data_IF_098862964871
#
_entry.id   IF_098862964871
#
_cell.length_a   1.000
_cell.length_b   1.000
_cell.length_c   1.000
_cell.angle_alpha   90.00
_cell.angle_beta   90.00
_cell.angle_gamma   90.00
#
_symmetry.space_group_name_H-M   'P 1'
#
loop_
_entity.id
_entity.type
_entity.pdbx_description
1 polymer ?
#
# COMPACT_ATOMS: atom_id res chain seq x y z
N UNK A 1 -12.14 -31.77 18.43
CA UNK A 1 -11.93 -30.50 19.38
C UNK A 1 -11.47 -31.03 20.22
N UNK A 2 -9.92 -30.64 20.87
CA UNK A 2 -9.15 -30.61 21.79
C UNK A 2 -8.53 -29.01 22.31
N UNK A 3 -8.84 -28.60 22.95
CA UNK A 3 -9.01 -27.43 24.18
C UNK A 3 -7.97 -27.19 24.72
N UNK A 4 -6.84 -27.18 23.73
CA UNK A 4 -5.53 -26.28 24.75
C UNK A 4 -5.62 -25.41 25.62
N UNK A 5 -5.19 -25.53 26.68
CA UNK A 5 -4.98 -25.02 28.04
C UNK A 5 -4.22 -23.88 27.63
N UNK A 6 -4.51 -22.46 28.12
CA UNK A 6 -3.13 -21.28 28.08
C UNK A 6 -2.21 -21.74 28.91
N UNK A 7 -1.08 -22.65 28.49
CA UNK A 7 0.40 -22.83 29.35
C UNK A 7 0.91 -21.52 29.05
N UNK A 8 1.43 -21.36 30.09
CA UNK A 8 2.26 -19.67 30.33
C UNK A 8 3.91 -19.93 29.23
N UNK A 9 3.27 -18.86 28.06
CA UNK A 9 4.72 -19.51 27.27
C UNK A 9 5.77 -18.69 27.61
N UNK A 10 6.58 -19.36 27.47
CA UNK A 10 7.53 -18.86 28.57
C UNK A 10 9.06 -17.81 27.35
N UNK A 11 8.44 -17.03 26.47
CA UNK A 11 9.13 -16.24 25.52
C UNK A 11 8.80 -15.31 26.07
N UNK A 12 7.51 -14.75 27.05
CA UNK A 12 7.62 -13.16 27.57
C UNK A 12 8.38 -12.99 28.93
N UNK A 13 9.00 -13.42 29.32
CA UNK A 13 9.98 -12.30 29.89
C UNK A 13 10.33 -11.12 29.63
N UNK A 14 9.51 -10.38 29.72
CA UNK A 14 9.87 -8.66 28.88
C UNK A 14 10.69 -7.99 28.78
N UNK A 15 11.29 -8.31 30.00
CA UNK A 15 12.63 -7.76 30.73
C UNK A 15 13.99 -7.70 30.41
N UNK A 16 14.13 -8.94 29.57
CA UNK A 16 15.35 -9.37 28.99
C UNK A 16 15.60 -8.98 27.19
N UNK A 17 16.44 -8.12 27.07
CA UNK A 17 16.55 -7.31 25.52
C UNK A 17 16.77 -8.66 24.71
N UNK A 18 16.39 -8.58 23.02
CA UNK A 18 16.01 -9.97 22.41
C UNK A 18 18.09 -10.02 21.95
N UNK A 19 18.68 -9.43 22.59
CA UNK A 19 20.02 -9.72 22.06
C UNK A 19 20.83 -10.62 23.34
N UNK A 20 19.57 -11.06 24.34
CA UNK A 20 20.66 -12.13 24.98
C UNK A 20 19.22 -12.82 25.79
N UNK A 21 18.26 -13.25 24.60
CA UNK A 21 17.33 -14.45 24.40
C UNK A 21 18.64 -15.25 23.97
N UNK A 22 18.11 -16.69 24.65
CA UNK A 22 18.86 -18.19 24.37
C UNK A 22 18.33 -18.53 23.23
N UNK A 23 19.37 -19.07 22.43
CA UNK A 23 18.90 -20.33 21.38
C UNK A 23 17.47 -21.00 21.36
N UNK A 24 17.04 -21.46 22.73
CA UNK A 24 15.86 -22.14 22.60
C UNK A 24 14.16 -20.57 22.69
N UNK A 25 14.80 -19.65 23.25
CA UNK A 25 13.70 -18.34 23.21
C UNK A 25 13.84 -18.27 22.04
N UNK A 26 14.81 -18.00 21.36
CA UNK A 26 14.79 -17.66 19.64
C UNK A 26 14.47 -18.95 18.70
N UNK A 27 14.33 -19.84 19.53
CA UNK A 27 13.30 -20.96 18.46
C UNK A 27 12.30 -20.36 18.77
N UNK A 28 11.79 -20.71 19.87
CA UNK A 28 10.11 -20.77 20.28
C UNK A 28 9.49 -19.19 19.87
N UNK A 29 10.34 -18.32 19.70
CA UNK A 29 10.15 -17.10 19.07
C UNK A 29 9.78 -17.00 17.74
N UNK A 30 10.48 -18.15 16.39
CA UNK A 30 10.48 -18.13 15.04
C UNK A 30 9.43 -19.42 15.05
N UNK A 31 8.55 -20.15 16.10
CA UNK A 31 7.68 -20.86 15.71
C UNK A 31 6.50 -19.76 16.27
N UNK A 32 6.31 -19.12 16.69
CA UNK A 32 5.02 -18.24 17.63
C UNK A 32 4.57 -17.18 16.42
N UNK A 33 6.21 -16.47 15.60
CA UNK A 33 5.97 -16.07 14.78
C UNK A 33 5.87 -16.07 13.18
N UNK A 34 5.57 -17.27 12.93
CA UNK A 34 5.12 -18.62 12.14
C UNK A 34 6.19 -18.98 10.70
N UNK A 35 7.34 -18.83 11.48
CA UNK A 35 8.74 -19.51 11.09
C UNK A 35 9.14 -20.67 11.03
N UNK A 36 8.46 -21.41 11.74
CA UNK A 36 8.86 -22.94 12.36
C UNK A 36 9.67 -24.01 11.50
N UNK A 37 9.24 -23.76 10.13
CA UNK A 37 9.93 -24.31 9.07
C UNK A 37 11.74 -24.20 9.18
N UNK A 38 12.26 -23.16 9.29
CA UNK A 38 13.38 -23.03 9.66
C UNK A 38 14.23 -22.94 11.13
N UNK A 39 13.14 -23.74 11.66
CA UNK A 39 13.88 -24.29 13.64
C UNK A 39 15.46 -24.86 13.40
N UNK A 40 15.09 -26.12 13.02
CA UNK A 40 16.09 -26.86 12.66
C UNK A 40 17.55 -26.66 11.98
N UNK A 41 17.50 -25.60 11.23
CA UNK A 41 19.00 -25.10 10.94
C UNK A 41 19.33 -24.02 11.75
N UNK A 42 18.43 -23.04 12.31
CA UNK A 42 18.18 -21.84 13.25
C UNK A 42 19.08 -22.10 14.55
N UNK A 43 18.68 -23.73 15.01
CA UNK A 43 19.11 -24.23 16.19
C UNK A 43 20.55 -24.42 16.05
N UNK A 44 21.18 -25.11 15.20
CA UNK A 44 22.44 -25.20 14.71
C UNK A 44 23.50 -24.25 14.60
N UNK A 45 23.35 -22.93 13.74
CA UNK A 45 23.96 -21.71 13.58
C UNK A 45 23.75 -20.85 14.95
N UNK A 46 23.03 -20.30 15.76
CA UNK A 46 22.40 -19.33 16.10
C UNK A 46 22.91 -19.68 17.89
N UNK A 47 23.42 -18.57 18.12
CA UNK A 47 23.76 -19.04 20.10
C UNK A 47 22.73 -18.72 20.39
N UNK A 48 22.74 -17.24 20.39
CA UNK A 48 21.48 -16.56 21.19
C UNK A 48 20.94 -15.29 20.34
N UNK A 49 20.39 -14.61 20.80
CA UNK A 49 19.48 -13.37 19.60
C UNK A 49 20.29 -12.81 18.91
N UNK A 50 21.57 -12.03 19.95
CA UNK A 50 22.14 -11.70 18.84
C UNK A 50 22.87 -11.88 17.70
N UNK A 51 23.20 -13.52 17.28
CA UNK A 51 23.33 -14.11 16.48
C UNK A 51 22.62 -13.27 15.43
N UNK A 52 21.09 -13.00 15.16
CA UNK A 52 19.92 -13.21 14.43
C UNK A 52 20.27 -11.25 14.18
N UNK A 53 20.63 -10.41 15.44
CA UNK A 53 20.64 -9.11 14.97
C UNK A 53 21.71 -8.42 14.20
N UNK A 54 22.95 -9.76 14.44
CA UNK A 54 23.59 -9.11 13.51
C UNK A 54 23.89 -10.15 12.04
N UNK A 55 23.30 -10.86 11.54
CA UNK A 55 22.93 -11.16 10.46
C UNK A 55 22.47 -10.58 9.60
N UNK A 56 22.92 -10.78 8.34
CA UNK A 56 22.24 -10.21 6.82
C UNK A 56 21.27 -11.37 6.17
N UNK A 57 21.16 -10.40 5.52
CA UNK A 57 19.52 -11.64 4.35
C UNK A 57 20.42 -12.65 3.48
N UNK A 58 21.58 -12.68 3.44
CA UNK A 58 22.50 -13.61 2.69
C UNK A 58 22.48 -15.05 3.68
N UNK A 59 22.98 -14.29 5.53
CA UNK A 59 23.21 -15.60 6.33
C UNK A 59 21.84 -16.38 6.45
N UNK A 60 20.41 -15.62 6.53
CA UNK A 60 19.33 -16.13 6.58
C UNK A 60 18.92 -17.01 5.69
N UNK A 61 19.60 -17.05 4.45
CA UNK A 61 19.42 -18.10 3.10
C UNK A 61 20.64 -19.17 3.27
N UNK A 62 21.38 -18.74 3.98
CA UNK A 62 22.58 -20.04 4.10
C UNK A 62 22.44 -20.55 5.25
N UNK A 63 22.51 -20.14 6.25
CA UNK A 63 22.12 -20.71 7.69
C UNK A 63 20.59 -21.07 8.25
N UNK A 64 20.25 -20.42 7.80
CA UNK A 64 18.56 -21.31 8.22
C UNK A 64 18.11 -21.59 7.35
N UNK A 65 18.68 -21.32 5.26
CA UNK A 65 18.09 -21.99 4.60
C UNK A 65 16.65 -21.24 3.79
N UNK A 66 16.49 -19.98 4.35
CA UNK A 66 15.23 -18.94 4.14
C UNK A 66 15.73 -18.82 2.45
N UNK A 67 15.47 -19.92 1.76
CA UNK A 67 15.04 -19.42 -0.02
C UNK A 67 14.16 -18.09 -0.05
N UNK A 68 12.68 -18.59 0.13
CA UNK A 68 12.08 -17.69 -0.06
C UNK A 68 12.23 -16.25 0.63
N UNK A 69 12.23 -15.00 -0.14
CA UNK A 69 12.61 -13.79 0.07
C UNK A 69 11.84 -12.79 1.34
N UNK A 70 10.31 -13.06 0.88
CA UNK A 70 9.24 -12.67 1.61
C UNK A 70 9.71 -12.90 3.51
N UNK A 71 10.26 -14.03 3.86
CA UNK A 71 10.70 -14.96 4.93
C UNK A 71 11.69 -14.20 5.59
N UNK A 72 12.79 -13.96 4.40
CA UNK A 72 13.77 -13.14 4.86
C UNK A 72 13.34 -11.28 5.56
N UNK A 73 12.54 -10.85 4.65
CA UNK A 73 12.05 -9.53 4.28
C UNK A 73 11.29 -9.54 5.79
N UNK A 74 10.34 -10.80 6.07
CA UNK A 74 9.72 -11.10 7.54
C UNK A 74 10.18 -10.69 8.71
N UNK A 75 11.51 -11.68 8.65
CA UNK A 75 12.70 -11.80 10.00
C UNK A 75 13.39 -10.45 10.12
N UNK A 76 13.91 -9.98 8.50
CA UNK A 76 14.46 -8.54 9.03
C UNK A 76 13.75 -7.74 9.82
N UNK A 77 11.89 -7.04 9.21
CA UNK A 77 11.62 -5.90 9.73
C UNK A 77 11.27 -6.71 10.72
N UNK A 78 10.84 -7.44 11.94
CA UNK A 78 11.17 -8.01 12.97
C UNK A 78 12.12 -7.53 13.78
N UNK A 79 13.51 -8.05 13.75
CA UNK A 79 14.75 -8.11 14.15
C UNK A 79 14.80 -6.05 13.99
N UNK A 80 14.85 -5.50 13.20
CA UNK A 80 14.97 -4.39 13.07
C UNK A 80 14.00 -3.43 14.05
N UNK A 81 12.25 -3.71 14.32
CA UNK A 81 11.80 -3.35 15.50
C UNK A 81 12.28 -4.21 16.92
N UNK A 82 13.02 -4.88 17.12
CA UNK A 82 13.27 -5.18 18.44
C UNK A 82 14.71 -4.24 18.54
N UNK A 83 15.69 -3.87 17.46
CA UNK A 83 16.13 -2.48 17.98
C UNK A 83 15.46 -1.11 17.82
N UNK A 84 14.18 -1.28 18.10
CA UNK A 84 13.25 0.25 17.62
C UNK A 84 12.89 0.09 19.50
N UNK A 85 13.29 1.46 19.49
CA UNK A 85 12.37 2.13 20.59
C UNK A 85 10.88 2.61 20.83
N UNK A 86 10.39 2.22 19.12
CA UNK A 86 8.87 2.70 19.28
C UNK A 86 7.99 1.05 18.81
N UNK A 87 6.89 1.02 19.30
CA UNK A 87 6.08 -0.26 19.18
C UNK A 87 5.02 0.13 17.65
N UNK A 88 4.96 -0.35 16.90
CA UNK A 88 4.38 -0.44 15.88
C UNK A 88 2.81 -1.21 15.96
N UNK A 89 2.00 -0.37 15.68
CA UNK A 89 0.16 -1.43 15.46
C UNK A 89 0.49 -1.91 14.58
N UNK A 90 0.83 -1.73 13.57
CA UNK A 90 1.04 -3.29 11.88
C UNK A 90 1.55 -4.12 12.77
N UNK A 91 1.96 -3.77 13.85
CA UNK A 91 2.95 -5.61 14.63
C UNK A 91 1.36 -6.60 15.09
N UNK A 92 0.26 -5.76 15.57
CA UNK A 92 -0.70 -6.50 15.99
C UNK A 92 -1.11 -7.56 15.16
N UNK A 93 -0.71 -7.17 13.41
CA UNK A 93 -1.86 -7.93 12.63
C UNK A 93 -1.26 -8.97 11.85
N UNK A 94 -1.80 -10.19 12.94
CA UNK A 94 -0.75 -11.57 11.74
C UNK A 94 -1.13 -11.78 10.56
N UNK A 95 -0.57 -13.17 10.22
CA UNK A 95 -0.84 -13.06 8.76
C UNK A 95 -2.32 -13.67 8.63
N UNK A 96 -2.83 -14.69 9.39
CA UNK A 96 -3.88 -14.91 9.35
C UNK A 96 -5.12 -13.80 9.31
N UNK A 97 -4.61 -12.61 10.07
CA UNK A 97 -5.79 -10.77 9.78
C UNK A 97 -5.64 -10.53 8.22
N UNK A 98 -4.04 -10.64 7.74
CA UNK A 98 -3.82 -9.92 6.67
C UNK A 98 -4.79 -10.90 5.54
N UNK A 99 -4.81 -12.27 5.75
CA UNK A 99 -5.34 -13.22 4.77
C UNK A 99 -7.34 -12.83 4.67
N UNK A 100 -7.69 -12.44 5.95
CA UNK A 100 -8.81 -11.80 5.83
C UNK A 100 -9.25 -10.64 5.58
N UNK A 101 -8.21 -9.69 5.60
CA UNK A 101 -7.91 -8.24 5.16
C UNK A 101 -7.96 -8.36 3.51
N UNK A 102 -7.76 -9.15 3.06
CA UNK A 102 -7.87 -9.61 1.46
C UNK A 102 -9.33 -9.67 1.15
N UNK A 103 -10.30 -10.35 1.95
CA UNK A 103 -11.55 -10.52 1.49
C UNK A 103 -12.21 -9.35 1.36
N UNK A 104 -11.65 -8.63 2.96
CA UNK A 104 -12.03 -7.48 2.91
C UNK A 104 -11.85 -6.53 1.90
N UNK A 105 -10.83 -6.49 1.11
CA UNK A 105 -10.59 -5.84 0.22
C UNK A 105 -11.21 -6.06 -1.27
N UNK A 106 -11.52 -7.41 -1.49
CA UNK A 106 -11.70 -7.77 -2.43
C UNK A 106 -11.14 -8.77 -3.51
N UNK A 107 -9.95 -8.84 -2.95
CA UNK A 107 -8.75 -9.29 -3.83
C UNK A 107 -8.65 -11.01 -2.73
N UNK A 108 -9.50 -11.78 -2.61
CA UNK A 108 -8.95 -13.39 -2.21
C UNK A 108 -8.65 -14.38 -2.84
N UNK A 109 -7.98 -13.78 -4.30
CA UNK A 109 -7.67 -14.70 -4.60
C UNK A 109 -6.06 -14.48 -4.76
N UNK A 110 -5.21 -14.27 -3.69
CA UNK A 110 -4.23 -13.71 -3.60
C UNK A 110 -3.88 -14.53 -2.18
N UNK A 111 -5.00 -15.07 -1.62
CA UNK A 111 -4.78 -15.46 0.04
C UNK A 111 -4.04 -16.42 0.10
N UNK A 112 -3.81 -17.68 -0.54
CA UNK A 112 -2.94 -18.79 -0.71
C UNK A 112 -0.92 -18.11 -0.68
N UNK A 113 -0.86 -16.85 -1.50
CA UNK A 113 0.54 -16.48 -1.93
C UNK A 113 0.65 -15.45 -0.54
N UNK A 114 -0.04 -15.17 0.24
CA UNK A 114 0.14 -13.97 1.49
C UNK A 114 0.05 -14.91 2.43
N UNK A 115 -0.49 -15.99 2.54
CA UNK A 115 -0.54 -16.83 3.87
C UNK A 115 0.97 -17.83 3.77
N UNK A 116 1.12 -18.04 2.79
CA UNK A 116 2.27 -19.35 2.15
C UNK A 116 3.46 -18.11 2.56
N UNK A 117 3.57 -16.91 2.19
CA UNK A 117 4.49 -16.18 2.38
C UNK A 117 4.73 -15.29 3.71
N UNK A 118 3.85 -15.72 4.34
CA UNK A 118 3.73 -15.21 6.09
C UNK A 118 3.47 -13.54 6.32
N UNK A 119 3.40 -13.04 5.33
CA UNK A 119 2.58 -11.60 4.89
C UNK A 119 1.92 -11.12 6.41
N UNK A 120 2.53 -10.42 7.08
CA UNK A 120 1.85 -9.87 8.41
C UNK A 120 1.58 -8.34 8.12
N UNK A 121 1.02 -7.47 9.25
CA UNK A 121 0.95 -6.06 9.07
C UNK A 121 2.62 -5.06 9.06
N UNK A 122 3.10 -5.61 9.51
CA UNK A 122 4.15 -4.87 9.82
C UNK A 122 4.89 -5.08 8.17
N UNK A 123 4.67 -6.16 7.37
CA UNK A 123 5.28 -6.31 6.07
C UNK A 123 4.77 -5.70 5.18
N UNK A 124 3.03 -5.49 5.21
CA UNK A 124 1.57 -4.47 4.73
C UNK A 124 2.50 -3.08 4.81
N UNK A 125 2.94 -2.37 5.82
CA UNK A 125 3.57 -1.39 5.59
C UNK A 125 4.82 -1.15 5.30
N UNK A 126 5.54 -1.94 4.82
CA UNK A 126 6.65 -2.34 4.03
C UNK A 126 6.56 -2.80 2.70
N UNK A 127 5.86 -3.50 1.95
CA UNK A 127 5.32 -3.77 0.90
C UNK A 127 6.18 -3.04 -0.32
N UNK A 128 7.24 -3.78 -1.25
CA UNK A 128 7.19 -3.13 -2.61
C UNK A 128 6.67 -3.19 -3.37
N UNK A 129 6.86 -2.66 -4.96
CA UNK A 129 6.42 -3.65 -6.49
C UNK A 129 6.91 -4.50 -6.75
N UNK A 130 7.90 -5.07 -5.88
CA UNK A 130 8.37 -6.15 -6.74
C UNK A 130 7.75 -7.55 -5.23
N UNK A 131 8.20 -6.65 -4.26
CA UNK A 131 7.08 -7.98 -3.04
C UNK A 131 5.29 -8.45 -3.62
N UNK A 132 4.60 -7.11 -4.31
CA UNK A 132 3.75 -7.61 -5.06
C UNK A 132 3.49 -8.70 -6.07
N UNK A 133 4.39 -8.44 -6.88
CA UNK A 133 4.89 -9.34 -8.18
C UNK A 133 5.45 -10.61 -7.58
N UNK A 134 6.14 -10.93 -6.50
CA UNK A 134 6.37 -11.98 -5.83
C UNK A 134 5.39 -13.00 -5.51
N UNK A 135 4.20 -11.77 -4.81
CA UNK A 135 3.06 -12.84 -4.58
C UNK A 135 1.93 -12.82 -5.58
N UNK A 136 2.45 -12.83 -6.85
CA UNK A 136 1.91 -13.11 -8.04
C UNK A 136 0.74 -11.92 -8.82
N UNK A 137 1.01 -10.83 -7.97
CA UNK A 137 -0.08 -9.56 -7.86
C UNK A 137 0.51 -9.08 -8.50
N UNK A 138 -0.28 -9.49 -10.53
CA UNK A 138 0.62 -8.66 -11.59
C UNK A 138 -0.38 -7.62 -12.23
N UNK A 139 -2.10 -7.42 -11.80
CA UNK A 139 -2.89 -6.48 -11.96
C UNK A 139 -2.18 -4.90 -11.32
N UNK A 140 -2.10 -3.75 -12.31
CA UNK A 140 -2.04 -2.73 -11.87
C UNK A 140 -3.09 -2.01 -11.14
N UNK A 141 -4.85 -2.52 -10.99
CA UNK A 141 -5.08 -1.90 -10.65
C UNK A 141 -5.14 -2.90 -9.13
N UNK A 142 -4.82 -3.62 -8.89
CA UNK A 142 -4.46 -4.22 -8.04
C UNK A 142 -3.89 -3.80 -7.18
N UNK A 143 -2.80 -3.26 -7.52
CA UNK A 143 -1.74 -2.26 -6.75
C UNK A 143 -1.97 -1.48 -6.12
N UNK A 144 -2.86 -0.86 -6.99
CA UNK A 144 -3.45 0.54 -6.73
C UNK A 144 -4.40 0.33 -5.49
N UNK A 145 -5.34 -0.67 -5.70
CA UNK A 145 -6.20 -1.49 -4.26
C UNK A 145 -5.39 -1.85 -2.91
N UNK A 146 -4.40 -2.14 -3.70
CA UNK A 146 -3.09 -2.25 -2.42
C UNK A 146 -2.77 -1.27 -1.62
N UNK A 147 -2.41 -0.59 -2.49
CA UNK A 147 -2.19 1.51 -2.39
C UNK A 147 -3.38 1.57 -1.19
N UNK A 148 -4.42 2.12 -1.55
CA UNK A 148 -5.20 2.52 -1.07
C UNK A 148 -5.80 1.89 0.13
N UNK A 149 -5.55 0.30 0.11
CA UNK A 149 -6.07 -0.03 1.41
C UNK A 149 -4.83 0.42 2.55
N UNK A 150 -3.57 0.15 2.20
CA UNK A 150 -2.88 0.22 3.04
C UNK A 150 -2.55 2.23 3.82
N UNK A 151 -3.03 2.98 3.30
CA UNK A 151 -3.20 4.29 3.33
C UNK A 151 -4.68 4.22 4.05
N UNK A 152 -5.59 3.82 4.31
CA UNK A 152 -7.03 3.69 4.46
C UNK A 152 -6.21 3.01 6.44
N UNK A 153 -5.62 1.84 6.05
CA UNK A 153 -4.51 1.43 7.46
C UNK A 153 -3.99 2.51 8.39
N UNK A 154 -2.93 2.95 7.27
CA UNK A 154 -2.00 4.05 8.02
C UNK A 154 -3.19 5.11 8.55
N UNK A 155 -4.10 5.80 7.85
CA UNK A 155 -4.72 6.68 8.67
C UNK A 155 -6.07 6.33 9.85
N UNK A 156 -6.63 4.80 9.90
CA UNK A 156 -7.03 4.23 10.97
C UNK A 156 -5.59 3.87 11.83
N UNK A 157 -4.50 3.98 11.84
CA UNK A 157 -3.66 3.97 12.73
C UNK A 157 -3.16 2.16 13.25
N UNK A 158 -3.12 1.29 12.25
CA UNK A 158 -3.51 -0.21 11.87
C UNK A 158 -4.80 -0.58 12.91
N UNK A 159 -5.55 0.19 13.43
CA UNK A 159 -6.64 -0.67 13.80
C UNK A 159 -7.18 -1.79 12.76
N UNK A 160 -7.48 -3.19 13.70
CA UNK A 160 -7.91 -4.42 12.84
C UNK A 160 -9.22 -4.48 12.70
N UNK A 161 -9.73 -3.40 13.10
CA UNK A 161 -11.11 -3.25 12.66
C UNK A 161 -11.83 -2.14 11.96
N UNK A 162 -11.06 -1.03 11.49
CA UNK A 162 -10.92 -0.09 10.65
C UNK A 162 -12.03 -0.11 9.20
N UNK A 163 -12.07 -1.20 8.95
CA UNK A 163 -12.76 -1.52 7.46
C UNK A 163 -14.47 -2.23 8.08
N UNK A 164 -15.38 -1.15 7.62
CA UNK A 164 -16.40 -1.60 7.50
C UNK A 164 -17.04 -3.03 6.76
N UNK A 165 -17.11 -3.87 7.34
CA UNK A 165 -17.83 -5.27 6.92
C UNK A 165 -19.27 -5.46 7.00
N UNK A 166 -20.08 -4.25 7.07
CA UNK A 166 -21.20 -4.32 6.94
C UNK A 166 -22.21 -3.40 6.52
N UNK A 167 -22.45 -2.20 5.61
CA UNK A 167 -23.14 -1.33 5.93
C UNK A 167 -23.75 -0.75 6.93
N UNK A 168 -24.10 0.77 7.28
CA UNK A 168 -24.70 1.57 8.33
C UNK A 168 -26.15 1.44 7.27
N UNK A 169 -27.23 1.52 8.83
CA UNK A 169 -28.14 2.24 9.07
C UNK A 169 -28.78 3.26 7.99
N UNK A 170 -27.51 4.55 7.98
CA UNK A 170 -27.48 6.13 7.05
C UNK A 170 -27.65 5.42 5.56
N UNK A 171 -28.72 6.07 5.19
CA UNK A 171 -29.14 5.87 3.71
C UNK A 171 -28.02 6.76 3.08
N UNK A 172 -27.23 7.57 3.63
CA UNK A 172 -26.70 8.85 3.00
C UNK A 172 -25.34 8.65 3.41
N UNK A 173 -23.86 7.87 3.13
CA UNK A 173 -23.41 7.46 4.31
C UNK A 173 -22.10 9.09 3.40
N UNK A 174 -21.30 9.52 4.35
CA UNK A 174 -20.43 9.99 4.13
C UNK A 174 -18.93 9.61 3.61
N UNK A 175 -18.41 10.82 2.64
CA UNK A 175 -16.93 10.02 1.68
C UNK A 175 -16.00 10.06 3.08
N UNK A 176 -15.76 10.02 4.58
CA UNK A 176 -15.03 9.50 5.61
C UNK A 176 -15.48 8.69 6.17
N UNK A 177 -16.75 7.69 5.77
CA UNK A 177 -17.44 6.23 6.09
C UNK A 177 -17.09 5.27 4.68
N UNK A 178 -17.35 6.46 3.97
CA UNK A 178 -17.03 5.07 2.52
C UNK A 178 -16.16 4.82 2.04
N UNK A 179 -14.82 6.10 2.64
CA UNK A 179 -13.04 5.13 2.21
C UNK A 179 -12.95 4.29 2.98
N UNK A 180 -13.88 3.27 4.46
CA UNK A 180 -13.49 2.40 5.44
C UNK A 180 -14.59 1.48 4.96
N UNK A 181 -15.14 1.26 3.42
CA UNK A 181 -15.80 0.21 3.21
C UNK A 181 -15.08 -1.09 2.59
N UNK A 182 -15.37 -2.06 2.72
CA UNK A 182 -15.37 -3.15 1.82
C UNK A 182 -15.56 -3.45 1.42
N UNK A 183 -15.18 -4.38 -0.06
CA UNK A 183 -15.56 -5.04 -1.21
C UNK A 183 -17.27 -5.75 -0.83
N UNK A 184 -17.24 -5.98 0.52
CA UNK A 184 -18.95 -6.30 0.60
C UNK A 184 -19.75 -4.98 0.15
N UNK A 185 -19.20 -3.93 1.49
CA UNK A 185 -19.86 -2.77 1.64
C UNK A 185 -20.55 -2.24 0.31
N UNK A 186 -19.37 -1.97 -0.78
CA UNK A 186 -19.79 -1.79 -2.34
C UNK A 186 -20.92 -2.69 -2.93
N UNK A 187 -20.39 -3.90 -2.60
CA UNK A 187 -21.70 -5.01 -3.66
C UNK A 187 -22.91 -4.75 -2.71
N UNK A 188 -23.16 -4.20 -1.39
CA UNK A 188 -24.44 -3.97 -1.03
C UNK A 188 -25.06 -2.73 -1.24
N UNK A 189 -24.08 -1.68 -1.03
CA UNK A 189 -24.43 -0.35 -1.63
C UNK A 189 -25.11 -0.24 -3.70
N UNK A 190 -24.63 -1.34 -4.04
CA UNK A 190 -25.02 -1.63 -5.34
C UNK A 190 -26.29 -1.65 -5.75
N UNK A 191 -27.02 -2.85 -4.71
CA UNK A 191 -28.21 -2.93 -4.50
C UNK A 191 -29.39 -2.05 -4.08
N UNK A 192 -28.57 -1.24 -2.61
CA UNK A 192 -29.59 -0.51 -2.46
C UNK A 192 -29.43 1.06 -3.97
N UNK A 193 -29.08 0.57 -5.00
CA UNK A 193 -29.15 1.45 -6.27
C UNK A 193 -29.40 1.47 -7.49
N UNK A 194 -30.11 -0.20 -7.49
CA UNK A 194 -30.55 -0.93 -8.22
C UNK A 194 -30.07 -1.46 -9.45
N UNK A 195 -28.75 -1.55 -8.66
CA UNK A 195 -27.99 -2.40 -10.03
C UNK A 195 -27.45 -3.63 -9.00
N UNK A 196 -28.11 -4.59 -8.54
CA UNK A 196 -28.03 -5.59 -7.63
C UNK A 196 -27.51 -6.92 -8.38
N UNK A 197 -27.73 -6.94 -9.60
CA UNK A 197 -27.21 -7.83 -10.86
C UNK A 197 -25.59 -7.87 -11.17
N UNK A 198 -25.36 -6.59 -10.69
CA UNK A 198 -23.97 -6.75 -11.36
C UNK A 198 -23.02 -6.72 -10.22
N UNK A 199 -23.32 -6.27 -8.91
CA UNK A 199 -22.78 -6.58 -7.62
C UNK A 199 -22.08 -7.75 -7.48
N UNK A 200 -22.37 -9.17 -7.80
CA UNK A 200 -21.12 -10.02 -8.03
C UNK A 200 -19.94 -9.61 -8.74
N UNK A 201 -20.21 -9.51 -9.86
CA UNK A 201 -18.47 -9.09 -10.52
C UNK A 201 -18.06 -8.35 -9.80
N UNK A 202 -17.72 -7.77 -8.61
CA UNK A 202 -16.88 -6.69 -7.51
C UNK A 202 -16.12 -8.15 -6.92
N UNK A 203 -16.46 -9.48 -7.03
CA UNK A 203 -15.40 -10.61 -6.26
C UNK A 203 -14.07 -10.53 -6.91
N UNK A 204 -13.05 -10.31 -6.45
CA UNK A 204 -12.09 -10.75 -6.78
C UNK A 204 -11.39 -9.07 -7.69
N UNK A 205 -12.54 -7.83 -7.70
CA UNK A 205 -11.77 -6.96 -8.85
C UNK A 205 -11.04 -5.80 -7.43
N UNK A 206 -10.27 -6.43 -6.70
CA UNK A 206 -10.05 -5.37 -5.64
C UNK A 206 -11.31 -4.23 -5.43
N UNK A 207 -11.95 -3.72 -5.56
CA UNK A 207 -13.13 -2.46 -5.74
C UNK A 207 -13.42 -2.59 -4.12
N UNK A 208 -13.61 -1.78 -3.92
CA UNK A 208 -13.14 -0.83 -2.20
C UNK A 208 -13.37 0.31 -1.92
N UNK A 209 -13.77 0.34 -1.09
CA UNK A 209 -14.06 2.39 -0.41
C UNK A 209 -12.92 2.92 -0.76
N UNK A 210 -11.62 2.56 0.07
CA UNK A 210 -10.50 3.08 0.06
C UNK A 210 -9.61 3.31 -1.55
N UNK A 211 -10.16 2.52 -2.81
CA UNK A 211 -10.00 2.59 -3.86
C UNK A 211 -11.03 3.54 -4.71
N UNK A 212 -12.34 3.57 -4.03
CA UNK A 212 -13.07 4.55 -4.64
C UNK A 212 -13.24 5.93 -4.30
N UNK A 213 -12.64 5.95 -3.27
CA UNK A 213 -12.22 7.76 -2.49
C UNK A 213 -10.81 8.21 -3.13
N UNK A 214 -9.90 7.32 -2.67
CA UNK A 214 -8.18 7.61 -2.66
C UNK A 214 -7.61 7.55 -4.31
N UNK A 215 -8.37 6.83 -5.31
CA UNK A 215 -7.27 6.81 -6.61
C UNK A 215 -8.33 8.00 -7.24
N UNK A 216 -7.50 8.82 -7.87
CA UNK A 216 -7.95 10.11 -8.72
C UNK A 216 -8.71 9.32 -10.10
N UNK A 217 -7.79 8.04 -10.91
CA UNK A 217 -8.05 7.83 -11.89
C UNK A 217 -9.18 6.53 -11.47
N UNK A 218 -9.83 6.25 -10.40
CA UNK A 218 -11.24 5.19 -10.51
C UNK A 218 -12.41 6.22 -10.43
N UNK A 219 -12.92 6.08 -11.43
CA UNK A 219 -14.43 6.62 -12.05
C UNK A 219 -15.26 5.94 -12.04
N UNK A 220 -16.46 5.99 -12.34
CA UNK A 220 -17.64 5.29 -12.94
C UNK A 220 -17.52 5.11 -14.20
N UNK A 221 -16.70 4.83 -14.72
CA UNK A 221 -16.56 4.06 -16.06
C UNK A 221 -15.46 3.64 -16.03
N UNK A 222 -14.08 3.50 -14.73
CA UNK A 222 -14.26 2.39 -14.18
C UNK A 222 -14.80 1.22 -13.74
N UNK A 223 -15.65 1.48 -12.57
CA UNK A 223 -16.41 1.11 -12.41
C UNK A 223 -17.55 -0.26 -13.23
N UNK A 224 -17.91 0.80 -13.97
CA UNK A 224 -18.75 0.41 -15.08
C UNK A 224 -17.75 -1.04 -15.62
N UNK A 225 -17.13 -0.81 -16.23
CA UNK A 225 -16.15 -2.17 -16.83
C UNK A 225 -16.19 -2.96 -15.90
N UNK A 226 -15.53 -2.94 -14.69
CA UNK A 226 -15.43 -4.00 -13.38
C UNK A 226 -16.90 -4.58 -13.39
N UNK A 227 -18.20 -3.46 -13.44
CA UNK A 227 -19.32 -4.41 -13.06
C UNK A 227 -19.87 -5.26 -14.79
N UNK A 228 -18.90 -5.12 -15.71
CA UNK A 228 -19.29 -5.72 -16.95
C UNK A 228 -20.32 -5.24 -17.53
N UNK A 229 -21.00 -3.60 -17.06
CA UNK A 229 -21.69 -3.17 -18.12
C UNK A 229 -21.26 -2.77 -19.47
N UNK A 230 -22.17 -3.21 -20.59
CA UNK A 230 -21.23 -2.52 -22.05
C UNK A 230 -21.84 -1.22 -21.93
N UNK A 231 -20.90 -0.60 -22.86
CA UNK A 231 -21.18 1.23 -23.45
C UNK A 231 -22.10 1.11 -24.17
N UNK A 232 -22.80 0.39 -24.48
CA UNK A 232 -24.88 0.54 -25.09
C UNK A 232 -25.76 0.18 -24.42
N UNK A 233 -25.46 -0.03 -22.57
CA UNK A 233 -25.98 0.73 -21.82
C UNK A 233 -26.41 1.28 -21.28
N UNK A 234 -26.28 2.44 -22.07
CA UNK A 234 -26.31 3.89 -21.63
C UNK A 234 -27.73 4.81 -20.39
N UNK A 235 -27.76 4.62 -20.73
CA UNK A 235 -29.28 4.41 -19.34
C UNK A 235 -28.88 4.03 -17.54
N UNK A 236 -27.91 2.43 -17.67
CA UNK A 236 -26.96 2.64 -16.83
C UNK A 236 -26.16 2.96 -16.69
N UNK A 237 -25.23 2.99 -17.30
CA UNK A 237 -23.93 4.00 -17.47
C UNK A 237 -24.16 5.13 -16.75
N UNK A 238 -25.48 5.90 -17.08
CA UNK A 238 -25.77 7.55 -16.37
C UNK A 238 -26.39 7.00 -15.30
N UNK A 239 -27.07 6.28 -14.98
CA UNK A 239 -27.57 5.80 -13.29
C UNK A 239 -26.28 5.49 -12.55
N UNK A 240 -25.53 4.70 -12.73
CA UNK A 240 -24.66 4.32 -12.00
C UNK A 240 -23.29 5.91 -11.94
N UNK A 241 -23.10 6.42 -12.78
CA UNK A 241 -22.51 7.83 -13.06
C UNK A 241 -22.78 8.70 -12.30
N UNK A 242 -24.93 8.81 -11.77
CA UNK A 242 -25.49 9.47 -10.77
C UNK A 242 -25.01 9.06 -9.47
N UNK A 243 -25.10 7.56 -9.25
CA UNK A 243 -25.24 6.92 -7.74
C UNK A 243 -23.48 7.36 -7.49
N UNK A 244 -22.79 7.13 -8.35
CA UNK A 244 -21.27 7.07 -8.21
C UNK A 244 -20.50 8.92 -7.68
N UNK A 245 -21.49 9.75 -8.23
CA UNK A 245 -20.92 11.25 -7.85
C UNK A 245 -21.72 11.40 -6.43
N UNK A 246 -22.74 10.76 -5.93
CA UNK A 246 -23.43 11.01 -4.89
C UNK A 246 -22.68 10.39 -4.30
N UNK A 247 -22.51 8.90 -4.29
CA UNK A 247 -21.64 8.40 -3.11
C UNK A 247 -20.07 9.04 -2.23
N UNK A 248 -19.28 9.52 -4.01
CA UNK A 248 -18.13 10.03 -3.55
C UNK A 248 -18.30 11.31 -2.60
N UNK A 249 -19.17 12.21 -3.34
CA UNK A 249 -19.03 13.64 -2.80
C UNK A 249 -18.62 14.66 -3.80
N UNK A 250 -18.95 15.66 -3.77
CA UNK A 250 -18.60 17.30 -4.74
C UNK A 250 -17.06 17.00 -4.66
N UNK A 251 -15.98 16.99 -3.63
CA UNK A 251 -14.65 17.34 -3.79
C UNK A 251 -13.86 16.05 -4.04
N UNK A 252 -13.99 14.54 -4.53
CA UNK A 252 -13.79 13.61 -5.01
C UNK A 252 -13.92 13.88 -6.18
N UNK A 253 -15.30 14.38 -6.46
CA UNK A 253 -15.62 14.24 -8.49
C UNK A 253 -15.19 15.14 -8.68
N UNK A 254 -14.60 16.47 -7.99
CA UNK A 254 -13.61 17.65 -8.56
C UNK A 254 -12.32 16.72 -9.09
N UNK A 255 -11.53 16.56 -7.44
CA UNK A 255 -10.16 15.94 -7.78
C UNK A 255 -10.23 14.52 -9.05
N UNK A 256 -11.08 13.93 -8.94
CA UNK A 256 -11.44 12.77 -10.16
C UNK A 256 -11.80 13.51 -11.53
N UNK A 257 -12.05 14.78 -11.77
CA UNK A 257 -11.96 15.47 -12.50
C UNK A 257 -11.08 16.34 -12.80
N UNK A 258 -10.46 16.74 -12.23
CA UNK A 258 -9.43 17.61 -12.54
C UNK A 258 -8.20 16.66 -12.88
N UNK A 259 -8.12 15.98 -12.71
CA UNK A 259 -6.63 14.62 -12.54
C UNK A 259 -6.89 13.98 -14.67
N UNK A 260 -8.19 13.70 -14.46
CA UNK A 260 -8.91 13.07 -16.07
C UNK A 260 -8.58 14.36 -17.20
N UNK A 261 -8.60 15.68 -17.05
CA UNK A 261 -8.56 17.14 -17.75
C UNK A 261 -6.81 17.20 -17.42
N UNK A 262 -6.42 16.63 -16.84
CA UNK A 262 -4.73 16.84 -16.54
C UNK A 262 -3.76 16.48 -17.92
N UNK A 263 -3.22 17.58 -18.52
CA UNK A 263 -2.51 17.36 -19.45
C UNK A 263 -1.64 16.18 -19.32
N UNK A 264 -1.41 15.33 -20.46
CA UNK A 264 -0.68 13.45 -20.70
C UNK A 264 -1.35 12.34 -19.38
N UNK A 265 -2.61 13.13 -19.06
CA UNK A 265 -3.12 11.78 -18.06
C UNK A 265 -3.38 10.25 -18.46
N UNK A 266 -3.43 9.28 -17.95
CA UNK A 266 -2.96 8.05 -18.43
C UNK A 266 -4.48 7.18 -18.17
N UNK A 267 -5.32 7.03 -18.53
CA UNK A 267 -6.76 6.42 -17.96
C UNK A 267 -6.26 4.89 -17.15
N UNK A 268 -7.25 4.55 -16.16
CA UNK A 268 -6.86 3.17 -15.40
C UNK A 268 -7.33 2.35 -16.16
N UNK A 269 -6.91 1.49 -16.94
CA UNK A 269 -7.22 0.31 -17.69
C UNK A 269 -7.37 -0.49 -17.03
N UNK A 270 -8.11 -1.57 -16.63
CA UNK A 270 -8.72 -2.58 -15.60
C UNK A 270 -8.15 -4.00 -15.65
N UNK A 271 -7.10 -4.43 -17.00
CA UNK A 271 -6.49 -5.26 -17.79
C UNK A 271 -5.00 -5.04 -17.85
N UNK A 272 -4.57 -3.62 -17.36
CA UNK A 272 -3.11 -3.45 -17.34
C UNK A 272 -2.12 -4.21 -16.13
N UNK A 273 -0.62 -4.92 -16.58
CA UNK A 273 -0.20 -5.48 -15.60
C UNK A 273 0.99 -4.35 -15.34
N UNK A 274 1.59 -4.86 -14.45
CA UNK A 274 3.09 -4.07 -13.64
C UNK A 274 3.30 -5.26 -14.61
N UNK A 275 5.20 -4.58 -15.03
CA UNK A 275 6.41 -4.94 -15.30
C UNK A 275 7.20 -4.85 -14.21
N UNK A 276 7.99 -5.70 -13.99
CA UNK A 276 9.32 -5.52 -13.50
C UNK A 276 10.19 -4.41 -13.60
N UNK A 277 10.62 -3.64 -12.49
CA UNK A 277 11.62 -2.58 -12.90
C UNK A 277 13.03 -3.46 -13.37
N UNK A 278 12.83 -3.97 -14.83
CA UNK A 278 14.47 -4.45 -14.63
C UNK A 278 15.97 -3.82 -14.26
N UNK A 279 16.64 -4.02 -13.54
CA UNK A 279 17.70 -3.43 -13.40
C UNK A 279 18.77 -3.47 -14.35
N UNK A 280 18.68 -2.82 -15.34
CA UNK A 280 19.74 -2.27 -16.19
C UNK A 280 21.29 -2.63 -16.22
N UNK A 281 21.76 -3.09 -16.84
CA UNK A 281 23.30 -3.64 -16.80
C UNK A 281 23.95 -2.52 -16.98
N UNK A 282 23.26 -1.17 -17.59
CA UNK A 282 24.63 0.28 -18.12
C UNK A 282 24.57 1.19 -17.47
N UNK A 283 24.70 1.02 -15.99
CA UNK A 283 25.17 2.37 -15.86
C UNK A 283 26.72 1.96 -14.45
N UNK A 284 27.53 1.44 -15.37
CA UNK A 284 29.14 1.20 -15.01
C UNK A 284 29.93 2.72 -14.21
N UNK A 285 28.75 3.78 -14.15
CA UNK A 285 29.22 5.44 -13.76
C UNK A 285 28.42 6.24 -12.82
N UNK A 286 29.69 6.74 -11.94
CA UNK A 286 29.25 7.04 -10.70
C UNK A 286 28.88 6.34 -9.03
N UNK A 287 29.85 5.18 -9.01
CA UNK A 287 29.87 4.63 -7.70
C UNK A 287 30.44 5.54 -6.85
N UNK A 288 29.35 6.65 -5.92
CA UNK A 288 29.37 6.53 -5.01
C UNK A 288 28.03 6.47 -4.03
N UNK A 289 29.10 6.13 -3.06
CA UNK A 289 27.74 5.33 -1.76
C UNK A 289 26.36 6.64 -1.13
N UNK A 290 25.15 6.76 -1.81
CA UNK A 290 24.04 6.53 -1.63
C UNK A 290 24.15 5.13 -0.84
N UNK A 291 23.37 5.31 0.06
CA UNK A 291 22.26 4.08 0.39
C UNK A 291 21.15 4.55 -0.27
N UNK A 292 20.64 3.14 -1.22
CA UNK A 292 19.08 3.10 -1.59
C UNK A 292 18.45 3.66 -0.16
N UNK A 293 17.03 4.48 -1.05
CA UNK A 293 16.41 5.09 0.09
C UNK A 293 15.14 4.08 -0.30
N UNK A 294 15.28 2.91 1.53
CA UNK A 294 13.85 1.35 1.01
C UNK A 294 12.31 2.42 0.89
N UNK A 295 12.27 3.57 1.76
CA UNK A 295 11.40 3.79 1.49
C UNK A 295 10.68 4.81 -0.09
N UNK A 296 11.59 4.72 -0.95
CA UNK A 296 10.72 5.36 -1.94
C UNK A 296 10.16 4.64 -3.10
N UNK A 297 10.63 3.11 -2.67
CA UNK A 297 10.29 1.85 -3.47
C UNK A 297 8.81 1.14 -2.99
N UNK A 298 8.23 1.60 -1.44
CA UNK A 298 6.78 1.19 -0.96
C UNK A 298 6.17 1.46 -1.62
N UNK A 299 5.06 0.65 -1.92
CA UNK A 299 3.56 0.62 -2.23
C UNK A 299 2.68 1.68 -2.02
N UNK A 300 2.59 2.34 -0.46
CA UNK A 300 2.72 3.50 -0.36
C UNK A 300 3.25 4.28 1.04
N UNK A 301 4.06 4.94 0.42
CA UNK A 301 4.81 5.53 1.32
C UNK A 301 4.52 5.87 2.71
N UNK A 302 5.53 5.94 3.65
CA UNK A 302 4.96 6.66 4.81
C UNK A 302 5.47 7.73 5.18
N UNK A 303 4.29 8.46 4.79
CA UNK A 303 4.41 10.12 4.74
C UNK A 303 5.03 10.23 6.07
N UNK A 304 6.28 11.53 6.68
CA UNK A 304 6.38 10.95 8.17
C UNK A 304 5.81 12.32 9.01
N UNK A 305 4.56 12.98 8.21
CA UNK A 305 3.73 13.46 9.39
C UNK A 305 2.25 13.39 8.90
N UNK A 306 1.72 13.50 10.30
CA UNK A 306 0.49 12.86 10.84
C UNK A 306 -0.56 13.43 9.83
N UNK A 307 -1.02 11.99 9.18
CA UNK A 307 -2.45 11.56 8.28
C UNK A 307 -3.93 12.11 9.21
N UNK A 308 -4.21 13.67 9.83
CA UNK A 308 -5.06 13.98 9.98
C UNK A 308 -6.46 13.31 9.01
N UNK A 309 -7.16 12.90 9.76
CA UNK A 309 -8.47 12.76 9.02
C UNK A 309 -9.63 13.74 9.72
N UNK A 310 -9.37 14.91 8.85
CA UNK A 310 -10.19 16.36 9.84
C UNK A 310 -10.06 17.61 9.17
N UNK A 311 -9.74 17.32 7.29
CA UNK A 311 -10.20 19.00 6.07
C UNK A 311 -9.61 19.63 6.63
N UNK A 312 -8.80 20.16 4.93
CA UNK A 312 -8.04 21.27 4.44
C UNK A 312 -6.52 20.99 4.53
N UNK A 313 -5.68 20.53 3.19
CA UNK A 313 -4.39 20.86 2.27
C UNK A 313 -3.07 20.31 3.41
N UNK A 314 -1.93 19.60 2.95
CA UNK A 314 -1.62 19.93 1.55
C UNK A 314 0.31 19.00 1.56
N UNK A 315 0.71 18.77 0.82
CA UNK A 315 0.51 19.24 -0.90
C UNK A 315 1.29 17.64 -1.72
N UNK A 316 0.93 18.11 -3.19
CA UNK A 316 1.35 16.79 -4.03
C UNK A 316 3.05 16.21 -3.95
N UNK A 317 3.44 15.43 -4.38
CA UNK A 317 4.90 15.73 -5.46
C UNK A 317 4.35 15.06 -6.81
N UNK A 318 5.19 15.87 -7.92
CA UNK A 318 4.93 15.56 -9.09
C UNK A 318 6.04 14.81 -9.50
N UNK A 319 6.25 13.63 -9.02
CA UNK A 319 7.65 12.90 -9.59
C UNK A 319 7.49 11.85 -10.34
N UNK A 320 7.41 12.00 -11.95
CA UNK A 320 8.28 10.86 -12.72
C UNK A 320 7.74 11.35 -14.13
N UNK A 321 8.47 12.60 -14.36
CA UNK A 321 8.81 13.13 -16.04
C UNK A 321 9.77 12.62 -15.63
N UNK A 322 10.64 11.51 -17.07
CA UNK A 322 11.73 11.18 -16.95
C UNK A 322 12.07 10.15 -18.18
N UNK A 323 11.50 10.16 -19.59
CA UNK A 323 12.08 9.84 -20.81
C UNK A 323 12.40 10.65 -21.69
N UNK A 324 13.69 10.80 -22.26
CA UNK A 324 13.78 11.84 -22.92
C UNK A 324 13.37 11.79 -24.85
N UNK A 325 12.98 13.25 -25.00
CA UNK A 325 12.94 13.29 -26.41
C UNK A 325 13.36 14.52 -26.87
N UNK A 326 14.79 13.81 -27.64
CA UNK A 326 15.31 15.24 -28.63
C UNK A 326 14.83 15.85 -29.31
N UNK A 327 15.13 17.05 -30.15
CA UNK A 327 13.72 17.97 -30.65
C UNK A 327 13.39 18.65 -29.86
N UNK A 328 13.23 20.01 -29.50
CA UNK A 328 13.85 21.24 -31.02
C UNK A 328 14.86 22.17 -30.37
N UNK A 329 15.55 22.63 -31.22
CA UNK A 329 16.94 23.37 -31.50
C UNK A 329 16.57 24.55 -31.90
N UNK A 330 16.10 25.37 -32.03
CA UNK A 330 15.59 27.51 -32.48
C UNK A 330 15.22 27.84 -31.44
N UNK A 331 15.36 29.07 -30.71
CA UNK A 331 15.05 30.19 -30.02
C UNK A 331 15.69 30.85 -29.02
N UNK A 332 17.21 31.51 -29.86
CA UNK A 332 18.07 32.61 -29.13
C UNK A 332 18.07 33.98 -30.71
N UNK A 333 17.99 35.02 -29.50
CA UNK A 333 18.00 36.70 -30.07
C UNK A 333 16.80 36.63 -29.63
N UNK A 334 16.12 37.70 -28.75
CA UNK A 334 16.83 38.84 -28.97
C UNK A 334 16.81 39.53 -27.46
N UNK A 335 17.51 40.35 -27.71
CA UNK A 335 18.00 41.59 -26.69
C UNK A 335 18.49 42.60 -27.65
N UNK A 336 18.27 43.48 -27.13
CA UNK A 336 19.05 45.08 -26.29
C UNK A 336 17.89 45.85 -25.66
N UNK A 337 17.86 46.60 -24.89
CA UNK A 337 19.45 47.34 -24.10
C UNK A 337 19.28 47.44 -22.65
N UNK A 338 19.78 48.00 -22.02
CA UNK A 338 20.08 48.57 -20.43
C UNK A 338 20.24 50.06 -21.04
N UNK A 339 19.26 51.20 -19.84
CA UNK A 339 19.83 52.23 -19.40
C UNK A 339 19.51 52.23 -18.13
N UNK A 340 20.48 52.95 -17.64
CA UNK A 340 20.92 53.44 -16.09
C UNK A 340 19.50 53.91 -15.63
N UNK A 341 20.05 54.14 -14.07
CA UNK A 341 19.14 54.83 -12.77
C UNK A 341 19.67 56.02 -13.00
N UNK A 342 18.39 56.88 -12.77
CA UNK A 342 18.49 57.86 -12.07
C UNK A 342 17.50 58.14 -10.47
N UNK A 343 18.14 58.45 -9.68
CA UNK A 343 17.38 58.99 -8.46
C UNK A 343 16.83 59.79 -8.25
N UNK A 344 15.48 60.13 -7.71
CA UNK A 344 15.65 61.64 -7.25
C UNK A 344 14.20 61.52 -6.09
N UNK A 345 14.30 61.89 -5.05
CA UNK A 345 13.05 62.27 -3.74
C UNK A 345 12.97 63.39 -4.00
N UNK A 346 11.68 63.37 -3.92
CA UNK A 346 11.14 64.72 -3.32
C UNK A 346 10.25 64.23 -1.70
N UNK A 347 10.52 65.11 -0.59
CA UNK A 347 10.02 65.04 0.49
C UNK A 347 8.89 66.38 0.82
N UNK A 348 7.66 66.21 1.28
CA UNK A 348 6.94 66.87 1.84
C UNK A 348 5.97 67.55 0.94
N UNK A 349 4.63 67.60 0.76
CA UNK A 349 3.71 68.63 1.67
C UNK A 349 2.41 67.86 2.36
#
# INVERSE_FOLDING_TARGET
ILTRTPESNPTRDLNIPFSQWTKEQVCGWLEDYGLGQYINLTRQWVENGQTLLAATPQDFEKDMGMKHPLHRKKLQLALRAFTSKVAEKSSELDHIWVTRWLDDIGLPQYKDQFHEARVDGRMIQYLTVNDLLTLKVTSQLHHLSIKCAIHVLHANKFNPNCLRRRPGEEKHPSPSEVVQWSNHCVMEWLRAVDLAEYAPNLRGSGVHGGLIILEPRFSSETLALLLNIPPQKTLLRRHLATAFAALVGPQAMQEKREYGNATGHVPLTTTAKVKPKKLGFTQFSHLRKRKPDESADYICPIDSEALTVNGVSRVLTPAHRGFSSTLDRQAEKWQPAAVKAHSNVPDNN
#
